data_IF_707465621061
#
_entry.id   IF_707465621061
#
_cell.length_a   1.000
_cell.length_b   1.000
_cell.length_c   1.000
_cell.angle_alpha   90.00
_cell.angle_beta   90.00
_cell.angle_gamma   90.00
#
_symmetry.space_group_name_H-M   'P 1'
#
loop_
_entity.id
_entity.type
_entity.pdbx_description
1 polymer ?
#
# COMPACT_ATOMS: atom_id res chain seq x y z
N UNK A 1 -1.81 -6.48 3.28
CA UNK A 1 -2.65 -6.97 3.78
C UNK A 1 -3.22 -7.67 5.57
N UNK A 2 -1.97 -8.34 5.64
CA UNK A 2 -2.25 -9.11 6.87
C UNK A 2 -2.23 -7.96 7.73
N UNK A 3 -1.31 -6.81 7.94
CA UNK A 3 -1.41 -5.67 8.47
C UNK A 3 -2.82 -4.77 8.66
N UNK A 4 -3.19 -4.73 7.28
CA UNK A 4 -4.42 -3.81 7.36
C UNK A 4 -5.48 -4.65 8.09
N UNK A 5 -5.65 -6.04 7.91
CA UNK A 5 -6.56 -6.75 8.82
C UNK A 5 -6.28 -6.54 9.89
N UNK A 6 -5.46 -6.56 11.02
CA UNK A 6 -5.12 -6.00 12.09
C UNK A 6 -5.44 -4.42 12.53
N UNK A 7 -6.07 -3.82 11.39
CA UNK A 7 -5.61 -2.59 11.58
C UNK A 7 -4.56 -1.39 11.07
N UNK A 8 -3.48 -2.08 10.80
CA UNK A 8 -2.38 -1.06 11.27
C UNK A 8 -1.14 -0.90 9.61
N UNK A 9 -2.12 -1.27 8.92
CA UNK A 9 -1.74 -1.08 7.23
C UNK A 9 -0.96 0.35 7.05
N UNK A 10 -1.28 1.53 7.72
CA UNK A 10 -0.95 2.42 7.29
C UNK A 10 0.14 2.80 7.81
N UNK A 11 0.10 2.33 9.21
CA UNK A 11 1.59 2.12 10.03
C UNK A 11 2.61 1.19 9.33
N UNK A 12 2.21 0.33 9.00
CA UNK A 12 3.11 -0.93 8.41
C UNK A 12 3.84 0.07 6.87
N UNK A 13 2.61 0.24 6.21
CA UNK A 13 3.49 0.71 4.86
C UNK A 13 4.54 2.33 5.19
N UNK A 14 4.10 2.86 6.14
CA UNK A 14 4.99 4.33 7.12
C UNK A 14 6.19 3.82 7.17
N UNK A 15 6.54 2.58 8.37
CA UNK A 15 7.92 1.91 8.91
C UNK A 15 8.60 1.21 7.75
N UNK A 16 7.68 0.73 7.32
CA UNK A 16 8.69 -0.53 5.99
C UNK A 16 9.17 0.66 5.09
N UNK A 17 8.03 1.79 4.30
CA UNK A 17 8.75 2.23 3.53
C UNK A 17 9.55 3.49 3.98
N UNK A 18 9.74 3.51 5.03
CA UNK A 18 10.68 4.40 5.44
C UNK A 18 12.43 3.26 5.80
N UNK A 19 12.17 2.26 6.13
CA UNK A 19 13.15 1.61 6.28
C UNK A 19 13.73 1.06 4.96
N UNK A 20 12.85 0.95 4.01
CA UNK A 20 13.41 0.95 2.45
C UNK A 20 14.13 1.68 1.65
N UNK A 21 13.17 2.91 1.59
CA UNK A 21 13.69 4.23 1.06
C UNK A 21 14.37 5.63 1.60
N UNK A 22 14.30 5.17 2.94
CA UNK A 22 14.90 6.62 3.48
C UNK A 22 16.27 6.58 3.57
N UNK A 23 16.93 5.46 3.59
CA UNK A 23 18.78 5.82 3.13
C UNK A 23 19.46 5.72 4.31
N UNK A 24 18.72 5.05 5.77
CA UNK A 24 19.19 5.09 7.02
C UNK A 24 20.51 3.93 6.69
N UNK A 25 19.47 2.98 6.22
CA UNK A 25 19.81 1.69 6.03
C UNK A 25 20.35 0.66 4.70
N UNK A 26 21.41 -0.02 4.93
CA UNK A 26 21.52 -0.47 3.70
C UNK A 26 21.58 -2.15 4.39
N UNK A 27 20.76 -2.85 3.18
CA UNK A 27 20.72 -4.69 3.56
C UNK A 27 19.46 -4.50 4.03
N UNK A 28 17.97 -3.82 4.24
CA UNK A 28 17.36 -3.89 5.05
C UNK A 28 16.73 -4.97 5.15
N UNK A 29 16.86 -5.95 4.47
CA UNK A 29 16.58 -7.38 4.79
C UNK A 29 17.27 -8.43 5.00
N UNK A 30 18.68 -7.62 6.05
CA UNK A 30 19.06 -8.60 6.24
C UNK A 30 18.88 -8.19 7.98
N UNK A 31 19.67 -9.02 9.06
CA UNK A 31 19.35 -9.12 10.67
C UNK A 31 18.02 -8.56 10.89
N UNK A 32 18.19 -7.60 11.68
CA UNK A 32 16.18 -7.33 12.49
C UNK A 32 15.98 -6.23 12.05
N UNK A 33 16.42 -5.85 10.99
CA UNK A 33 15.96 -4.13 10.39
C UNK A 33 14.40 -4.11 10.49
N UNK A 34 13.91 -5.33 9.73
CA UNK A 34 12.71 -5.37 9.13
C UNK A 34 11.74 -5.90 10.15
N UNK A 35 12.58 -6.65 10.67
CA UNK A 35 11.45 -7.02 12.85
C UNK A 35 10.93 -5.82 13.80
N UNK A 36 12.55 -4.67 13.44
CA UNK A 36 12.13 -3.43 14.46
C UNK A 36 11.09 -2.59 13.38
N UNK A 37 11.08 -2.35 12.23
CA UNK A 37 10.08 -2.12 11.58
C UNK A 37 8.68 -2.07 11.95
N UNK A 38 8.60 -3.19 11.70
CA UNK A 38 7.44 -3.92 11.94
C UNK A 38 6.53 -3.64 13.40
N UNK A 39 7.75 -4.14 14.52
CA UNK A 39 7.51 -3.56 15.92
C UNK A 39 7.25 -2.09 15.61
N UNK A 40 7.76 -0.92 15.47
CA UNK A 40 7.38 0.71 15.43
C UNK A 40 6.04 0.26 14.83
N UNK A 41 5.52 -0.34 13.83
CA UNK A 41 4.22 -0.41 13.30
C UNK A 41 2.85 -0.96 14.22
N UNK A 42 3.69 -1.49 15.85
CA UNK A 42 2.60 -2.32 16.66
C UNK A 42 2.36 -3.82 16.49
N UNK A 43 3.33 -4.16 15.52
CA UNK A 43 2.99 -5.58 14.75
C UNK A 43 3.97 -6.50 15.38
N UNK A 44 4.05 -7.56 15.15
CA UNK A 44 5.36 -8.86 15.65
C UNK A 44 5.41 -9.53 13.83
N UNK A 45 6.46 -9.28 13.32
CA UNK A 45 6.99 -9.84 12.39
C UNK A 45 6.66 -11.76 12.35
N UNK A 46 6.78 -12.44 13.16
CA UNK A 46 6.45 -13.80 13.48
C UNK A 46 5.17 -14.31 13.17
N UNK A 47 4.46 -13.09 14.18
CA UNK A 47 3.39 -13.43 14.14
C UNK A 47 2.34 -13.03 12.25
N UNK A 48 2.86 -11.99 11.96
CA UNK A 48 2.95 -12.16 10.46
C UNK A 48 2.70 -12.93 9.58
N UNK A 49 4.28 -13.15 9.49
CA UNK A 49 4.88 -14.91 9.38
C UNK A 49 3.75 -15.93 9.27
N UNK A 50 3.26 -16.53 10.24
CA UNK A 50 2.14 -17.44 10.76
C UNK A 50 1.04 -17.03 10.29
N UNK A 51 0.68 -16.15 10.02
CA UNK A 51 -0.67 -15.83 9.14
C UNK A 51 -0.58 -16.00 7.86
N UNK A 52 0.41 -15.89 7.00
CA UNK A 52 0.47 -15.94 5.24
C UNK A 52 1.22 -17.60 4.87
N UNK A 53 1.66 -18.01 6.34
CA UNK A 53 2.47 -19.52 5.85
C UNK A 53 1.36 -20.77 5.20
N UNK A 54 -0.10 -20.16 5.95
CA UNK A 54 -0.49 -21.64 5.32
C UNK A 54 -1.35 -21.67 3.94
N UNK A 55 -0.85 -22.40 3.10
CA UNK A 55 -1.17 -22.41 1.35
C UNK A 55 -2.61 -21.32 0.84
N UNK A 56 -3.24 -22.07 1.91
CA UNK A 56 -4.71 -21.07 1.76
C UNK A 56 -4.53 -19.88 1.97
N UNK A 57 -4.14 -19.16 2.75
CA UNK A 57 -3.91 -17.73 3.12
C UNK A 57 -2.69 -17.23 2.36
N UNK A 58 -2.08 -17.89 1.56
CA UNK A 58 -1.31 -17.15 0.03
C UNK A 58 -2.03 -17.06 -0.70
N UNK A 59 -2.94 -18.58 -1.14
CA UNK A 59 -3.71 -18.15 -2.14
C UNK A 59 -4.86 -17.26 -2.06
N UNK A 60 -5.09 -16.68 -1.08
CA UNK A 60 -6.65 -15.61 -0.70
C UNK A 60 -5.70 -14.52 -1.27
N UNK A 61 -4.02 -14.16 -0.63
CA UNK A 61 -3.89 -13.14 -0.92
C UNK A 61 -2.97 -12.63 -2.19
N UNK A 62 -2.87 -13.86 -2.91
CA UNK A 62 -2.31 -14.01 -4.34
C UNK A 62 -3.64 -13.44 -4.91
N UNK A 63 -4.96 -14.11 -4.77
CA UNK A 63 -6.04 -13.75 -5.63
C UNK A 63 -6.38 -12.55 -5.33
N UNK A 64 -6.37 -11.63 -4.36
CA UNK A 64 -6.41 -9.88 -4.01
C UNK A 64 -5.87 -9.41 -4.41
N UNK A 65 -4.28 -9.52 -4.35
CA UNK A 65 -3.33 -8.86 -5.16
C UNK A 65 -3.82 -9.07 -6.93
N UNK A 66 -4.10 -10.24 -7.77
CA UNK A 66 -4.57 -10.08 -8.86
C UNK A 66 -5.60 -9.47 -9.25
N UNK A 67 -6.52 -9.02 -8.16
CA UNK A 67 -7.91 -8.76 -8.37
C UNK A 67 -7.34 -6.98 -8.30
N UNK A 68 -6.97 -6.82 -7.53
CA UNK A 68 -6.41 -5.23 -7.36
C UNK A 68 -5.38 -5.12 -8.89
N UNK A 69 -4.51 -5.56 -8.93
CA UNK A 69 -3.93 -5.52 -10.65
C UNK A 69 -4.59 -5.55 -11.52
N UNK A 70 -5.80 -6.30 -11.87
CA UNK A 70 -7.05 -6.24 -13.09
C UNK A 70 -7.74 -4.64 -12.44
N UNK A 71 -8.06 -4.46 -11.39
CA UNK A 71 -8.67 -3.09 -11.21
C UNK A 71 -7.29 -1.73 -11.82
N UNK A 72 -6.47 -2.13 -11.83
CA UNK A 72 -5.77 -1.19 -11.43
C UNK A 72 -5.41 -0.93 -13.56
N UNK A 73 -5.40 -2.12 -13.75
CA UNK A 73 -5.11 -2.06 -15.36
C UNK A 73 -6.92 -1.30 -16.26
N UNK A 74 -7.94 -1.42 -15.30
CA UNK A 74 -9.22 -1.22 -16.22
C UNK A 74 -9.42 0.00 -15.38
N UNK A 75 -8.70 0.77 -14.19
CA UNK A 75 -8.18 2.25 -13.76
C UNK A 75 -7.46 3.06 -15.16
N UNK A 76 -7.01 2.03 -16.17
CA UNK A 76 -6.37 2.75 -17.29
C UNK A 76 -4.68 3.14 -17.44
N UNK A 77 -4.33 2.68 -16.02
CA UNK A 77 -2.64 2.90 -16.11
C UNK A 77 -2.10 1.30 -14.83
N UNK A 78 -1.01 1.05 -15.34
CA UNK A 78 -0.32 0.23 -14.30
C UNK A 78 0.61 0.49 -13.54
N UNK A 79 0.44 2.11 -13.42
CA UNK A 79 1.68 3.08 -12.16
C UNK A 79 1.06 2.78 -11.13
N UNK A 80 1.97 3.38 -9.78
CA UNK A 80 1.14 3.93 -8.55
C UNK A 80 2.12 4.95 -8.21
N UNK A 81 1.39 5.88 -7.51
CA UNK A 81 -0.04 5.98 -7.10
C UNK A 81 -0.83 6.58 -8.19
N UNK A 82 -2.22 5.16 -8.89
CA UNK A 82 -3.32 5.81 -9.47
C UNK A 82 -4.38 5.79 -8.44
N UNK A 83 -5.38 7.40 -8.89
CA UNK A 83 -6.34 7.60 -8.20
C UNK A 83 -7.36 7.67 -9.52
N UNK A 84 -8.19 6.85 -9.46
CA UNK A 84 -9.50 6.98 -10.50
C UNK A 84 -10.66 7.86 -9.90
N UNK A 85 -11.32 8.72 -10.67
CA UNK A 85 -12.37 9.41 -10.53
C UNK A 85 -13.52 9.98 -11.66
N UNK A 86 -14.51 8.92 -11.28
CA UNK A 86 -15.56 8.83 -12.47
C UNK A 86 -15.26 8.74 -13.28
N UNK A 87 -14.38 7.47 -13.92
CA UNK A 87 -13.73 6.16 -14.81
C UNK A 87 -12.16 7.25 -15.61
N UNK A 88 -12.12 9.01 -14.87
CA UNK A 88 -10.35 9.21 -15.45
C UNK A 88 -9.78 9.12 -14.88
N UNK A 89 -8.75 8.36 -15.18
CA UNK A 89 -7.28 7.93 -14.86
C UNK A 89 -5.97 9.08 -14.28
N UNK A 90 -6.18 9.56 -12.90
CA UNK A 90 -4.65 10.40 -12.57
C UNK A 90 -3.43 9.61 -11.91
N UNK A 91 -2.59 9.31 -13.13
CA UNK A 91 -1.66 8.46 -12.32
C UNK A 91 -0.44 9.64 -12.01
N UNK A 92 0.76 9.31 -10.75
CA UNK A 92 1.46 9.90 -10.31
C UNK A 92 0.89 10.92 -8.79
N UNK A 93 2.33 10.73 -8.21
CA UNK A 93 1.86 12.09 -7.17
C UNK A 93 1.76 13.41 -7.25
N UNK A 94 2.21 13.85 -8.57
CA UNK A 94 2.10 15.13 -8.87
C UNK A 94 0.57 15.57 -9.50
N UNK A 95 0.09 14.57 -10.11
CA UNK A 95 -1.16 14.67 -10.39
C UNK A 95 -2.37 14.95 -9.05
N UNK A 96 -1.83 15.08 -7.82
CA UNK A 96 -3.36 15.01 -6.85
C UNK A 96 -3.95 16.76 -7.06
N UNK A 97 -3.29 17.60 -7.43
CA UNK A 97 -3.85 19.12 -8.06
C UNK A 97 -5.56 18.64 -8.79
N UNK A 98 -4.67 18.17 -9.35
CA UNK A 98 -5.39 18.05 -10.76
C UNK A 98 -7.08 16.96 -10.63
N UNK A 99 -6.58 16.18 -10.05
CA UNK A 99 -7.77 15.43 -9.76
C UNK A 99 -8.50 16.28 -8.27
N UNK A 100 -7.71 17.41 -7.29
CA UNK A 100 -8.80 17.64 -6.75
C UNK A 100 -9.41 18.88 -7.41
N UNK A 101 -8.92 19.67 -8.17
CA UNK A 101 -9.81 20.01 -9.40
C UNK A 101 -10.45 19.60 -10.25
N UNK A 102 -10.49 18.32 -10.99
CA UNK A 102 -11.72 17.97 -11.59
C UNK A 102 -12.68 17.36 -10.38
N UNK A 103 -12.65 17.06 -9.05
CA UNK A 103 -13.47 16.77 -7.83
C UNK A 103 -14.55 17.77 -7.92
N UNK A 104 -13.60 19.06 -7.61
CA UNK A 104 -14.23 20.44 -7.24
C UNK A 104 -15.00 20.87 -8.82
N UNK A 105 -15.05 20.41 -9.64
CA UNK A 105 -16.06 20.64 -10.81
C UNK A 105 -17.27 19.81 -10.85
N UNK A 106 -17.15 18.61 -9.87
CA UNK A 106 -18.08 17.61 -9.70
C UNK A 106 -18.92 18.14 -8.32
N UNK A 107 -18.34 19.26 -7.85
CA UNK A 107 -19.31 19.72 -6.46
C UNK A 107 -18.59 19.15 -5.03
N UNK A 108 -17.65 18.88 -5.27
CA UNK A 108 -16.59 18.77 -4.06
C UNK A 108 -16.16 20.28 -3.18
N UNK A 109 -16.89 19.77 -2.49
CA UNK A 109 -16.67 21.32 -1.38
C UNK A 109 -15.33 20.91 -0.56
N UNK A 110 -14.46 22.18 0.16
CA UNK A 110 -13.55 21.69 1.04
C UNK A 110 -14.79 21.99 2.53
N UNK A 111 -14.45 21.34 3.23
CA UNK A 111 -15.04 21.39 4.90
C UNK A 111 -14.09 22.25 5.87
#
# INVERSE_FOLDING_TARGET
MAATEKGRGLAFIEQVGRLIWGGSVTGWHEGNHLAEAIARAGLDLAELDRQIAPPADAERLDALIAANQDAQREGGHYGVPLMVFEGEPFFGQDRFDQLQWRMGQKGLARR
#
